data_IF_773748857868
#
_entry.id   IF_773748857868
#
_cell.length_a   1.000
_cell.length_b   1.000
_cell.length_c   1.000
_cell.angle_alpha   90.00
_cell.angle_beta   90.00
_cell.angle_gamma   90.00
#
_symmetry.space_group_name_H-M   'P 1'
#
loop_
_entity.id
_entity.type
_entity.pdbx_description
1 polymer ?
#
# COMPACT_ATOMS: atom_id res chain seq x y z
N UNK A 1 27.69 -15.93 -58.00
CA UNK A 1 28.39 -15.90 -57.05
C UNK A 1 28.45 -14.82 -55.42
N UNK A 2 27.87 -14.83 -54.67
CA UNK A 2 27.40 -15.62 -53.11
C UNK A 2 26.66 -15.20 -52.46
N UNK A 3 25.52 -15.47 -52.75
CA UNK A 3 24.65 -15.51 -51.30
C UNK A 3 25.51 -15.66 -49.84
N UNK A 4 25.33 -15.26 -48.70
CA UNK A 4 25.64 -15.35 -47.76
C UNK A 4 26.47 -14.27 -47.16
N UNK A 5 26.39 -12.73 -46.78
CA UNK A 5 26.63 -12.49 -45.43
C UNK A 5 25.48 -11.84 -44.98
N UNK A 6 24.41 -12.01 -44.68
CA UNK A 6 23.57 -11.26 -43.89
C UNK A 6 23.64 -12.61 -42.83
N UNK A 7 23.36 -12.31 -41.71
CA UNK A 7 23.75 -12.75 -40.31
C UNK A 7 24.54 -12.50 -39.17
N UNK A 8 25.64 -11.56 -39.30
CA UNK A 8 26.33 -11.04 -38.10
C UNK A 8 26.51 -9.90 -37.81
N UNK A 9 25.70 -8.92 -37.38
CA UNK A 9 25.77 -7.67 -36.71
C UNK A 9 24.18 -7.66 -36.81
N UNK A 10 23.47 -8.29 -35.19
CA UNK A 10 22.11 -7.98 -34.78
C UNK A 10 22.34 -8.56 -33.22
N UNK A 11 23.60 -8.33 -32.55
CA UNK A 11 23.63 -8.88 -31.32
C UNK A 11 24.49 -7.63 -30.50
N UNK A 12 24.10 -6.29 -30.70
CA UNK A 12 24.64 -5.68 -30.31
C UNK A 12 24.17 -4.19 -29.63
N UNK A 13 22.53 -4.53 -29.45
CA UNK A 13 21.77 -3.55 -29.31
C UNK A 13 20.57 -3.71 -28.06
N UNK A 14 21.29 -3.87 -27.24
CA UNK A 14 20.36 -5.11 -25.53
C UNK A 14 20.84 -4.51 -24.31
N UNK A 15 21.85 -4.09 -24.07
CA UNK A 15 22.63 -3.95 -22.96
C UNK A 15 23.28 -2.62 -22.73
N UNK A 16 22.10 -1.67 -22.46
CA UNK A 16 22.50 -0.33 -22.08
C UNK A 16 20.74 0.48 -21.58
N UNK A 17 20.04 -0.39 -21.08
CA UNK A 17 19.12 0.42 -20.10
C UNK A 17 18.56 -0.64 -19.36
N UNK A 18 19.29 -1.21 -18.49
CA UNK A 18 19.26 -1.08 -16.74
C UNK A 18 19.80 0.14 -16.41
N UNK A 19 19.06 1.35 -16.38
CA UNK A 19 18.93 2.21 -15.55
C UNK A 19 18.80 1.78 -14.29
N UNK A 20 19.27 2.32 -13.20
CA UNK A 20 19.91 1.94 -11.94
C UNK A 20 18.43 2.88 -11.43
N UNK A 21 17.37 2.45 -11.26
CA UNK A 21 16.53 3.06 -10.36
C UNK A 21 16.56 3.47 -9.38
N UNK A 22 17.39 4.62 -9.04
CA UNK A 22 17.06 4.76 -7.75
C UNK A 22 15.88 4.83 -7.25
N UNK A 23 15.99 4.71 -6.41
CA UNK A 23 14.23 4.01 -5.38
C UNK A 23 14.04 6.18 -5.62
N UNK A 24 12.50 5.51 -6.64
CA UNK A 24 12.04 6.46 -6.85
C UNK A 24 10.97 6.43 -5.21
N UNK A 25 11.39 6.67 -4.15
CA UNK A 25 10.16 7.19 -3.23
C UNK A 25 9.07 7.60 -3.68
N UNK A 26 8.01 6.46 -4.61
CA UNK A 26 6.72 7.01 -4.88
C UNK A 26 6.14 7.77 -3.59
N UNK A 27 6.19 8.84 -3.41
CA UNK A 27 5.18 9.14 -2.50
C UNK A 27 3.86 8.71 -3.18
N UNK A 28 3.42 7.82 -2.08
CA UNK A 28 2.12 6.97 -2.87
C UNK A 28 1.01 8.61 -2.71
N UNK A 29 0.73 8.87 -3.73
CA UNK A 29 -0.35 9.63 -3.30
C UNK A 29 -1.67 9.26 -3.24
N UNK A 30 -1.54 8.13 -2.67
CA UNK A 30 -2.97 7.21 -2.11
C UNK A 30 -3.40 8.58 -0.68
N UNK A 31 -4.35 8.63 -0.58
CA UNK A 31 -5.67 9.38 0.76
C UNK A 31 -5.95 8.67 1.50
N UNK A 32 -7.02 8.72 2.79
CA UNK A 32 -7.85 7.92 3.29
C UNK A 32 -9.12 8.01 2.43
N UNK A 33 -9.38 8.57 1.53
CA UNK A 33 -10.72 8.82 0.97
C UNK A 33 -10.26 7.66 -0.34
N UNK A 34 -9.50 7.32 -0.91
CA UNK A 34 -9.06 6.48 -1.48
C UNK A 34 -9.10 4.80 -1.08
N UNK A 35 -9.12 5.12 0.35
CA UNK A 35 -9.30 3.83 0.94
C UNK A 35 -10.77 3.25 1.06
N UNK A 36 -11.67 4.62 2.18
CA UNK A 36 -12.48 4.82 1.75
C UNK A 36 -13.41 4.29 0.68
N UNK A 37 -13.08 5.17 -0.25
CA UNK A 37 -13.47 4.98 -1.77
C UNK A 37 -13.54 3.42 -1.98
N UNK A 38 -12.36 2.62 -2.11
CA UNK A 38 -12.32 0.54 -2.24
C UNK A 38 -13.08 0.34 -1.51
N UNK A 39 -13.37 0.52 -0.35
CA UNK A 39 -14.44 -0.29 0.52
C UNK A 39 -15.44 0.09 0.12
N UNK A 40 -16.12 1.59 0.07
CA UNK A 40 -17.47 1.43 -0.70
C UNK A 40 -17.68 0.95 -2.11
N UNK A 41 -16.86 1.14 -2.65
CA UNK A 41 -16.68 0.28 -4.41
C UNK A 41 -17.22 -1.08 -4.26
N UNK A 42 -17.20 -1.82 -3.22
CA UNK A 42 -17.39 -3.40 -2.67
C UNK A 42 -18.63 -3.20 -1.69
N UNK A 43 -19.32 -2.33 -1.47
CA UNK A 43 -21.05 -2.31 -0.78
C UNK A 43 -20.52 -2.05 0.13
N UNK A 44 -19.60 -1.65 1.12
CA UNK A 44 -18.81 -1.74 2.27
C UNK A 44 -19.27 -0.42 2.88
N UNK A 45 -20.46 -0.27 4.19
CA UNK A 45 -20.11 1.10 4.74
C UNK A 45 -19.16 1.61 5.88
N UNK A 46 -18.69 2.74 5.00
CA UNK A 46 -17.59 3.89 5.87
C UNK A 46 -17.77 4.79 6.03
N UNK A 47 -18.13 5.15 7.51
CA UNK A 47 -18.21 6.64 7.37
C UNK A 47 -16.88 6.88 8.39
N UNK A 48 -16.33 7.90 7.62
CA UNK A 48 -14.95 9.11 7.82
C UNK A 48 -14.93 9.50 9.41
N UNK A 49 -16.51 9.67 9.84
CA UNK A 49 -16.44 10.32 11.63
C UNK A 49 -16.15 9.35 12.41
N UNK A 50 -15.90 8.20 12.01
CA UNK A 50 -15.84 6.68 13.13
C UNK A 50 -14.74 7.24 13.01
N UNK A 51 -13.90 7.09 14.09
CA UNK A 51 -12.40 7.31 14.14
C UNK A 51 -12.00 6.07 15.31
N UNK A 52 -10.84 5.42 15.06
CA UNK A 52 -10.53 4.25 15.99
C UNK A 52 -9.92 5.27 17.27
N UNK A 53 -9.11 4.48 18.28
CA UNK A 53 -8.09 5.28 19.04
C UNK A 53 -6.83 5.01 18.81
N UNK A 54 -6.63 5.97 17.77
CA UNK A 54 -5.23 5.78 16.72
C UNK A 54 -3.99 6.84 17.32
N UNK A 55 -4.82 7.06 18.35
CA UNK A 55 -3.20 8.37 19.45
C UNK A 55 -2.20 6.89 20.23
N UNK A 56 -2.94 5.56 20.63
CA UNK A 56 -2.30 4.80 21.50
C UNK A 56 -1.35 3.98 20.19
N UNK A 57 -1.38 4.23 19.10
CA UNK A 57 -0.44 3.82 18.07
C UNK A 57 0.30 4.81 17.23
N UNK A 58 0.26 5.66 17.74
CA UNK A 58 0.78 6.95 17.31
C UNK A 58 0.15 7.61 15.68
N UNK A 59 -0.61 7.24 15.86
CA UNK A 59 -1.17 7.04 13.73
C UNK A 59 -1.73 9.13 13.95
N UNK A 60 -2.08 9.72 13.11
CA UNK A 60 -2.65 10.84 12.82
C UNK A 60 -4.06 11.04 13.02
N UNK A 61 -4.62 10.34 12.06
CA UNK A 61 -5.86 9.84 12.11
C UNK A 61 -6.20 8.53 11.93
N UNK A 62 -7.67 8.17 11.33
CA UNK A 62 -7.75 6.96 11.20
C UNK A 62 -9.22 7.14 10.75
N UNK A 63 -9.90 5.71 10.50
CA UNK A 63 -11.23 5.57 9.96
C UNK A 63 -11.51 4.11 10.36
N UNK A 64 -12.92 4.10 11.35
CA UNK A 64 -13.19 2.66 11.81
C UNK A 64 -14.41 1.76 11.03
N UNK A 65 -14.49 0.50 10.95
CA UNK A 65 -15.93 0.25 9.98
C UNK A 65 -15.67 -1.33 10.50
N UNK A 66 -16.50 -2.03 9.74
CA UNK A 66 -17.17 -3.29 9.52
C UNK A 66 -17.40 -4.23 8.27
N UNK A 67 -16.13 -5.05 7.87
CA UNK A 67 -16.44 -5.88 6.92
C UNK A 67 -16.81 -6.97 7.48
N UNK A 68 -18.16 -7.38 6.98
CA UNK A 68 -18.92 -9.05 7.51
C UNK A 68 -18.69 -9.06 8.81
N UNK A 69 -19.30 -7.93 9.68
CA UNK A 69 -19.43 -7.74 11.13
C UNK A 69 -18.14 -7.78 11.98
N UNK A 70 -17.05 -7.91 11.24
CA UNK A 70 -15.27 -7.83 11.87
C UNK A 70 -15.06 -6.48 11.86
N UNK A 71 -14.67 -6.64 13.33
CA UNK A 71 -13.58 -4.68 13.10
C UNK A 71 -12.31 -4.83 11.79
N UNK A 72 -12.84 -3.61 11.52
CA UNK A 72 -11.69 -3.49 10.43
C UNK A 72 -11.10 -1.73 10.38
N UNK A 73 -9.82 -1.45 10.82
CA UNK A 73 -9.42 0.08 11.20
C UNK A 73 -8.28 0.10 10.03
N UNK A 74 -8.56 1.79 9.57
CA UNK A 74 -7.19 2.06 9.28
C UNK A 74 -6.57 3.19 9.61
N UNK A 75 -5.10 3.31 9.58
CA UNK A 75 -4.79 4.48 10.39
C UNK A 75 -3.78 4.84 9.23
N UNK A 76 -3.75 6.76 9.17
CA UNK A 76 -2.79 7.12 9.01
C UNK A 76 -1.57 8.30 9.47
N UNK A 77 -0.55 7.86 9.25
CA UNK A 77 0.58 8.47 9.60
C UNK A 77 1.06 9.76 8.90
N UNK A 78 1.80 9.76 9.00
CA UNK A 78 2.36 11.59 8.02
C UNK A 78 3.25 11.11 7.08
N UNK A 79 4.04 10.43 7.49
CA UNK A 79 5.09 9.67 6.44
C UNK A 79 5.30 8.01 6.74
N UNK A 80 5.53 7.30 5.60
CA UNK A 80 5.74 5.63 5.86
C UNK A 80 6.50 5.20 6.74
N UNK A 81 7.72 6.65 7.16
CA UNK A 81 8.73 6.42 7.98
C UNK A 81 8.21 6.55 9.73
N UNK A 82 7.47 7.11 9.84
CA UNK A 82 6.60 7.71 11.29
C UNK A 82 6.04 6.40 11.55
N UNK A 83 5.11 5.39 10.43
CA UNK A 83 4.68 4.09 10.72
C UNK A 83 5.87 3.09 10.75
N UNK A 84 6.55 2.93 10.31
CA UNK A 84 7.78 2.18 10.41
C UNK A 84 8.09 2.41 11.72
N UNK A 85 8.44 3.29 12.40
CA UNK A 85 9.30 3.85 13.41
C UNK A 85 8.46 3.70 14.51
N UNK A 86 7.09 3.82 14.64
CA UNK A 86 5.64 3.59 15.65
C UNK A 86 5.55 1.92 15.48
N UNK A 87 5.85 1.26 14.71
CA UNK A 87 5.16 0.06 14.27
C UNK A 87 6.11 -1.13 14.84
N UNK A 88 7.76 -0.38 14.68
CA UNK A 88 8.68 -1.36 14.69
C UNK A 88 8.95 -1.99 15.60
N UNK A 89 8.73 -2.13 16.60
CA UNK A 89 8.62 -2.96 18.33
C UNK A 89 7.55 -2.87 19.06
N UNK A 90 6.19 -3.22 17.88
CA UNK A 90 5.10 -2.94 19.00
C UNK A 90 4.28 -3.91 18.43
N UNK A 91 4.07 -4.88 19.27
CA UNK A 91 4.03 -6.29 18.94
C UNK A 91 2.34 -6.47 18.81
N UNK A 92 1.72 -5.28 19.09
CA UNK A 92 -0.09 -5.59 18.52
C UNK A 92 0.05 -4.92 17.28
N UNK A 93 0.89 -4.42 16.38
CA UNK A 93 0.86 -3.74 14.91
C UNK A 93 1.68 -4.61 13.98
N UNK A 94 2.62 -5.39 14.64
CA UNK A 94 3.38 -6.27 14.27
C UNK A 94 2.83 -7.31 12.66
N UNK A 95 1.94 -7.71 12.59
CA UNK A 95 1.29 -8.27 11.85
C UNK A 95 0.20 -7.73 10.76
N UNK A 96 0.23 -6.58 10.88
CA UNK A 96 -1.05 -5.62 10.26
C UNK A 96 -0.32 -5.46 8.94
N UNK A 97 -1.26 -5.14 8.08
CA UNK A 97 -1.08 -4.69 6.45
C UNK A 97 -0.71 -3.36 6.13
N UNK A 98 0.68 -3.18 6.08
CA UNK A 98 1.25 -1.80 5.30
C UNK A 98 0.53 -1.07 4.36
N UNK A 99 0.42 -0.18 3.61
CA UNK A 99 0.55 0.59 2.41
C UNK A 99 0.61 1.60 2.40
N UNK A 100 2.04 1.92 1.97
CA UNK A 100 2.53 3.69 2.15
C UNK A 100 2.66 4.01 3.57
N UNK A 101 2.33 5.36 3.93
CA UNK A 101 1.94 5.92 5.65
C UNK A 101 0.94 5.64 6.08
N UNK A 102 -0.50 4.23 5.45
CA UNK A 102 -1.38 3.30 5.76
C UNK A 102 -0.91 2.38 6.58
N UNK A 103 -1.83 2.01 7.72
CA UNK A 103 -1.90 0.71 8.39
C UNK A 103 -3.26 0.21 8.75
N UNK A 104 -3.10 -0.99 8.68
CA UNK A 104 -4.89 -2.16 8.56
C UNK A 104 -4.51 -2.92 9.67
N UNK A 105 -5.57 -2.53 10.93
CA UNK A 105 -6.34 -3.75 11.66
C UNK A 105 -7.04 -4.38 10.80
N UNK A 106 -7.39 -5.71 10.60
CA UNK A 106 -7.65 -5.97 10.11
C UNK A 106 -7.58 -7.59 10.55
N UNK A 107 -8.47 -8.59 10.99
CA UNK A 107 -8.41 -10.53 10.69
C UNK A 107 -9.47 -10.89 9.14
N UNK A 108 -10.49 -9.73 8.63
CA UNK A 108 -10.79 -10.19 7.53
C UNK A 108 -10.21 -10.24 6.52
N UNK A 109 -10.28 -11.22 5.26
CA UNK A 109 -9.27 -11.36 3.92
C UNK A 109 -9.71 -10.54 2.93
N UNK A 110 -10.88 -10.29 2.90
CA UNK A 110 -11.48 -9.15 1.97
C UNK A 110 -11.13 -7.91 2.63
N UNK A 111 -10.97 -7.53 3.78
CA UNK A 111 -10.55 -5.74 4.36
C UNK A 111 -9.36 -6.01 3.42
N UNK A 112 -8.21 -7.06 4.00
CA UNK A 112 -6.73 -7.04 3.81
C UNK A 112 -6.43 -7.07 2.52
N UNK A 113 -7.42 -7.90 1.60
CA UNK A 113 -6.97 -7.51 -0.25
C UNK A 113 -7.18 -6.33 -0.61
N UNK A 114 -8.81 -6.27 -0.40
CA UNK A 114 -8.52 -4.46 -0.59
C UNK A 114 -7.95 -3.12 -0.24
N UNK A 115 -7.61 -3.45 0.62
CA UNK A 115 -6.38 -2.33 1.42
C UNK A 115 -5.32 -2.53 0.49
N UNK A 116 -4.72 -3.52 0.22
CA UNK A 116 -3.53 -4.27 -0.33
C UNK A 116 -3.15 -3.52 -2.06
N UNK A 117 -4.87 -3.34 -2.45
CA UNK A 117 -4.73 -3.12 -4.10
C UNK A 117 -5.38 -2.03 -4.25
N UNK A 118 -5.20 -1.12 -3.24
CA UNK A 118 -5.52 0.82 -3.47
C UNK A 118 -4.29 1.19 -3.74
N UNK A 119 -3.74 2.14 -4.91
CA UNK A 119 -2.51 2.68 -5.53
C UNK A 119 -3.00 4.21 -5.77
#
# INVERSE_FOLDING_TARGET
>A
MKKHTVLILLVVLSVLFVGCSSKETKESNVTMDDFIKAYTDQGIEVNKEDKPIFSLIQAKDGVIFYVENSKTAIYEYASEDELNEATKDNALTKDWAKNGRFLLESKNEKANEIFKNVK
#
